data_IF_176141490404
#
_entry.id   IF_176141490404
#
_cell.length_a   1.000
_cell.length_b   1.000
_cell.length_c   1.000
_cell.angle_alpha   90.00
_cell.angle_beta   90.00
_cell.angle_gamma   90.00
#
_symmetry.space_group_name_H-M   'P 1'
#
loop_
_entity.id
_entity.type
_entity.pdbx_description
1 polymer ?
#
# COMPACT_ATOMS: atom_id res chain seq x y z
N UNK A 1 -7.85 18.83 16.10
CA UNK A 1 -6.30 19.19 15.24
C UNK A 1 -5.52 19.46 16.32
N UNK A 2 -4.01 18.92 16.15
CA UNK A 2 -3.06 19.08 16.75
C UNK A 2 -1.91 20.08 15.63
N UNK A 3 -1.21 20.99 16.23
CA UNK A 3 -0.81 22.28 15.57
C UNK A 3 0.97 22.00 15.48
N UNK A 4 1.45 20.75 15.91
CA UNK A 4 3.01 20.15 15.98
C UNK A 4 3.17 19.51 15.11
N UNK A 5 2.35 18.96 14.59
CA UNK A 5 2.60 17.39 14.37
C UNK A 5 3.48 17.61 12.65
N UNK A 6 4.52 17.05 12.72
CA UNK A 6 4.73 16.51 11.08
C UNK A 6 4.20 15.58 10.22
N UNK A 7 4.19 16.00 8.97
CA UNK A 7 3.31 15.47 7.97
C UNK A 7 3.15 14.06 8.36
N UNK A 8 4.52 12.89 8.45
CA UNK A 8 4.53 12.15 8.84
C UNK A 8 3.64 11.43 10.25
N UNK A 9 3.93 12.10 11.08
CA UNK A 9 2.81 12.12 12.36
C UNK A 9 0.78 12.15 12.06
N UNK A 10 0.80 13.03 11.05
CA UNK A 10 -0.14 13.48 11.09
C UNK A 10 -1.32 12.39 10.03
N UNK A 11 0.00 11.92 9.25
CA UNK A 11 -0.57 10.00 8.25
C UNK A 11 -0.92 8.74 9.31
N UNK A 12 -0.04 9.02 10.25
CA UNK A 12 -0.57 7.93 11.40
C UNK A 12 -1.05 8.21 12.21
N UNK A 13 -1.89 9.32 12.20
CA UNK A 13 -3.19 9.79 12.94
C UNK A 13 -4.25 9.29 12.55
N UNK A 14 -3.96 10.25 11.26
CA UNK A 14 -4.93 9.60 10.24
C UNK A 14 -5.47 7.99 10.07
N UNK A 15 -4.34 7.23 10.26
CA UNK A 15 -4.54 5.54 10.11
C UNK A 15 -5.00 5.32 11.82
N UNK A 16 -4.32 5.58 12.12
CA UNK A 16 -5.27 5.38 13.72
C UNK A 16 -6.45 5.64 14.15
N UNK A 17 -7.14 6.79 13.86
CA UNK A 17 -8.53 7.02 13.38
C UNK A 17 -9.44 6.57 12.53
N UNK A 18 -8.69 5.80 11.30
CA UNK A 18 -9.32 4.77 10.51
C UNK A 18 -9.48 3.78 11.20
N UNK A 19 -8.64 3.20 12.07
CA UNK A 19 -8.67 2.41 12.76
C UNK A 19 -9.84 1.89 13.91
N UNK A 20 -10.17 3.19 14.56
CA UNK A 20 -11.09 3.49 15.75
C UNK A 20 -12.34 3.31 14.75
N UNK A 21 -12.56 4.13 13.59
CA UNK A 21 -13.87 4.36 12.83
C UNK A 21 -14.13 2.50 12.51
N UNK A 22 -13.21 1.99 11.71
CA UNK A 22 -13.12 0.40 11.25
C UNK A 22 -13.63 -0.43 12.46
N UNK A 23 -13.37 -0.16 13.53
CA UNK A 23 -13.41 -1.16 14.95
C UNK A 23 -14.60 -1.39 15.28
N UNK A 24 -15.94 -0.87 14.87
CA UNK A 24 -17.75 -1.24 14.98
C UNK A 24 -18.13 -1.70 14.03
N UNK A 25 -17.42 -1.78 12.55
CA UNK A 25 -17.62 -2.73 11.81
C UNK A 25 -17.13 -4.48 11.23
N UNK A 26 -18.16 -5.14 11.08
CA UNK A 26 -18.27 -6.40 10.94
C UNK A 26 -16.34 -6.94 10.08
N UNK A 27 -15.96 -8.29 10.88
CA UNK A 27 -14.64 -8.70 10.45
C UNK A 27 -14.26 -9.46 9.57
N UNK A 28 -14.13 -8.30 8.23
CA UNK A 28 -14.29 -8.87 7.06
C UNK A 28 -12.45 -8.92 7.15
N UNK A 29 -11.89 -9.57 5.63
CA UNK A 29 -10.24 -9.24 5.02
C UNK A 29 -10.82 -7.58 5.30
N UNK A 30 -9.76 -6.57 5.45
CA UNK A 30 -9.38 -5.31 5.24
C UNK A 30 -8.27 -4.64 4.39
N UNK A 31 -8.41 -4.46 3.65
CA UNK A 31 -7.66 -3.15 2.61
C UNK A 31 -6.87 -2.09 2.95
N UNK A 32 -6.07 -1.34 3.75
CA UNK A 32 -5.78 -0.82 4.27
C UNK A 32 -5.37 0.24 3.14
N UNK A 33 -5.46 1.25 2.40
CA UNK A 33 -4.76 1.96 1.44
C UNK A 33 -4.03 3.32 1.99
N UNK A 34 -3.13 4.02 1.36
CA UNK A 34 -2.34 5.44 1.69
C UNK A 34 -1.40 5.52 0.59
N UNK A 35 -1.57 7.50 0.37
CA UNK A 35 -0.63 7.24 -0.64
C UNK A 35 1.00 7.57 0.18
N UNK A 36 1.04 7.84 1.97
CA UNK A 36 2.22 8.37 1.98
C UNK A 36 3.04 6.69 2.27
N UNK A 37 4.08 6.79 1.59
CA UNK A 37 4.95 5.42 0.77
C UNK A 37 5.56 5.34 2.58
N UNK A 38 5.90 6.25 3.10
CA UNK A 38 6.37 6.03 4.43
C UNK A 38 5.66 5.15 5.42
N UNK A 39 4.51 5.41 5.49
CA UNK A 39 3.77 4.73 6.37
C UNK A 39 3.57 3.42 6.24
N UNK A 40 2.73 3.63 4.90
CA UNK A 40 2.73 2.09 4.72
C UNK A 40 3.30 1.00 4.53
N UNK A 41 5.20 1.59 3.84
CA UNK A 41 6.14 0.65 3.99
C UNK A 41 6.34 0.15 5.76
N UNK A 42 6.37 1.15 6.10
CA UNK A 42 6.85 0.93 7.98
C UNK A 42 5.95 0.22 8.82
N UNK A 43 4.93 -0.03 8.25
CA UNK A 43 3.30 -0.96 8.72
C UNK A 43 3.66 -2.20 8.02
N UNK A 44 4.19 -2.16 6.60
CA UNK A 44 4.15 -3.89 6.12
C UNK A 44 5.42 -4.10 7.18
N UNK A 45 6.29 -3.23 7.65
CA UNK A 45 7.69 -3.76 8.37
C UNK A 45 8.74 -4.05 6.82
N UNK A 46 8.67 -3.29 6.02
CA UNK A 46 9.58 -3.32 4.92
C UNK A 46 10.74 -2.66 5.14
N UNK A 47 10.26 -1.63 5.62
CA UNK A 47 11.65 -0.32 6.20
C UNK A 47 11.39 -0.36 7.95
N UNK A 48 12.43 0.48 8.77
CA UNK A 48 12.17 0.72 9.96
C UNK A 48 11.56 2.02 10.57
N UNK A 49 11.02 2.14 11.09
CA UNK A 49 10.53 3.65 12.03
C UNK A 49 10.91 3.61 13.34
N UNK A 50 12.36 4.41 13.13
CA UNK A 50 13.25 5.16 14.38
C UNK A 50 13.06 6.38 14.88
N UNK A 51 12.67 6.79 14.39
CA UNK A 51 11.73 8.60 14.85
C UNK A 51 10.83 8.42 15.62
N UNK A 52 11.90 9.41 17.00
CA UNK A 52 11.00 9.13 17.86
C UNK A 52 9.91 9.60 18.29
N UNK A 53 8.98 10.20 17.24
CA UNK A 53 7.32 10.56 17.40
C UNK A 53 6.93 9.31 16.60
N UNK A 54 7.07 8.91 15.66
CA UNK A 54 6.70 7.53 15.21
C UNK A 54 6.62 6.39 15.66
N UNK A 55 7.79 5.88 16.27
CA UNK A 55 7.77 4.45 16.85
C UNK A 55 6.68 4.54 17.78
N UNK A 56 6.36 4.92 18.67
CA UNK A 56 5.23 4.82 19.46
C UNK A 56 3.23 4.68 19.22
N UNK A 57 3.80 5.62 17.97
CA UNK A 57 2.47 5.60 16.80
C UNK A 57 2.13 4.22 16.07
N UNK A 58 3.21 3.79 15.34
CA UNK A 58 3.27 2.41 15.04
C UNK A 58 3.28 1.18 15.98
N UNK A 59 3.65 1.38 17.18
CA UNK A 59 3.31 0.22 18.16
C UNK A 59 1.84 0.32 18.58
N UNK A 60 1.15 1.52 18.37
CA UNK A 60 -0.19 1.35 18.73
C UNK A 60 -0.89 0.99 17.54
N UNK A 61 -0.57 1.26 16.42
CA UNK A 61 -1.66 1.21 15.23
C UNK A 61 -1.58 -0.71 14.79
N UNK A 62 -0.37 -1.43 15.04
CA UNK A 62 0.61 -2.49 15.15
C UNK A 62 -0.14 -3.54 15.93
N UNK A 63 -0.84 -2.69 17.71
CA UNK A 63 -1.41 -3.59 18.46
C UNK A 63 -2.54 -3.58 18.25
N UNK A 64 -3.22 -2.57 17.57
CA UNK A 64 -5.16 -2.32 16.57
C UNK A 64 -5.22 -3.65 16.58
N UNK A 65 -4.26 -3.67 14.70
CA UNK A 65 -4.17 -4.76 13.69
C UNK A 65 -4.23 -6.27 14.53
N UNK A 66 -3.59 -6.53 15.53
CA UNK A 66 -3.50 -8.37 16.02
C UNK A 66 -4.96 -8.02 16.40
N UNK A 67 -5.62 -7.77 16.36
CA UNK A 67 -7.38 -7.93 16.34
C UNK A 67 -7.86 -8.22 14.90
N UNK A 68 -7.06 -7.99 13.37
CA UNK A 68 -7.56 -8.20 12.56
C UNK A 68 -6.47 -9.33 11.91
N UNK A 69 -7.11 -10.69 11.49
CA UNK A 69 -6.09 -11.41 11.26
C UNK A 69 -5.46 -10.96 9.99
N UNK A 70 -7.00 -10.87 9.07
CA UNK A 70 -6.77 -10.87 7.28
C UNK A 70 -7.03 -9.21 7.55
N UNK A 71 -5.15 -8.86 6.96
CA UNK A 71 -5.36 -7.44 6.15
C UNK A 71 -4.09 -6.68 5.82
N UNK A 72 -4.15 -6.38 4.67
CA UNK A 72 -3.20 -5.57 3.54
C UNK A 72 -3.12 -4.56 3.87
N UNK A 73 -2.16 -4.20 3.30
CA UNK A 73 -1.51 -2.46 3.48
C UNK A 73 -1.63 -2.10 1.96
N UNK A 74 -1.41 -1.24 1.06
CA UNK A 74 -1.78 -1.02 -0.49
C UNK A 74 -1.28 0.28 -0.46
N UNK A 75 -0.25 0.57 -1.14
CA UNK A 75 0.24 2.43 -1.59
C UNK A 75 -0.42 2.32 -2.43
N UNK A 76 -1.01 3.28 -2.88
CA UNK A 76 -1.64 3.41 -4.02
C UNK A 76 -1.44 5.29 -4.03
N UNK A 77 -1.12 5.58 -5.67
CA UNK A 77 -0.72 6.97 -6.17
C UNK A 77 -1.95 8.21 -5.56
N UNK A 78 -1.35 9.48 -5.00
CA UNK A 78 -2.59 10.21 -4.60
C UNK A 78 -3.57 11.12 -5.29
N UNK A 79 -3.76 10.11 -6.75
CA UNK A 79 -4.50 10.82 -7.59
C UNK A 79 -5.81 9.50 -7.36
N UNK A 80 -5.53 8.71 -6.79
CA UNK A 80 -6.25 7.54 -5.94
C UNK A 80 -7.42 7.27 -5.21
N UNK A 81 -6.37 8.46 -3.96
CA UNK A 81 -6.73 8.88 -2.51
C UNK A 81 -7.57 10.43 -2.44
N UNK A 82 -7.70 10.53 -3.32
CA UNK A 82 -7.61 12.01 -3.30
C UNK A 82 -8.83 12.52 -1.97
N UNK A 83 -10.41 11.63 -1.53
CA UNK A 83 -11.07 11.96 -0.65
C UNK A 83 -10.23 12.24 1.04
N UNK A 84 -9.25 11.06 1.29
CA UNK A 84 -8.24 11.81 2.45
C UNK A 84 -7.94 12.87 2.13
N UNK A 85 -6.82 13.34 0.98
CA UNK A 85 -7.07 14.70 0.98
C UNK A 85 -7.52 15.45 1.07
N UNK A 86 -9.05 15.38 0.51
CA UNK A 86 -10.24 16.39 0.57
C UNK A 86 -10.52 16.35 2.40
N UNK A 87 -10.36 15.46 2.91
CA UNK A 87 -11.17 15.67 3.89
C UNK A 87 -9.66 15.82 5.02
N UNK A 88 -8.48 15.71 5.11
CA UNK A 88 -7.43 15.80 5.45
C UNK A 88 -7.43 17.38 5.53
N UNK A 89 -7.17 18.19 4.27
CA UNK A 89 -7.21 19.81 4.28
C UNK A 89 -8.60 20.26 4.28
N UNK A 90 -9.76 20.04 4.38
CA UNK A 90 -10.72 20.32 5.77
C UNK A 90 -10.41 20.62 6.88
N UNK A 91 -9.95 19.70 7.14
CA UNK A 91 -9.53 19.71 8.90
C UNK A 91 -8.35 20.64 8.82
N UNK A 92 -7.37 21.01 8.63
CA UNK A 92 -6.61 22.05 8.28
C UNK A 92 -6.95 22.83 7.97
N UNK A 93 -7.89 23.46 7.21
CA UNK A 93 -8.63 24.93 7.34
C UNK A 93 -9.87 25.04 8.31
N UNK A 94 -9.93 24.37 8.79
CA UNK A 94 -11.29 24.45 9.74
C UNK A 94 -10.31 24.35 10.98
N UNK A 95 -9.46 23.65 10.92
CA UNK A 95 -8.55 23.84 12.44
C UNK A 95 -9.61 22.66 13.69
N UNK A 96 -10.33 21.87 12.68
CA UNK A 96 -11.36 21.11 13.37
C UNK A 96 -11.59 19.63 12.67
N UNK A 97 -12.05 18.66 13.42
CA UNK A 97 -12.30 17.19 12.50
C UNK A 97 -13.55 17.42 11.84
N UNK A 98 -13.82 17.01 10.77
CA UNK A 98 -14.92 17.24 9.79
C UNK A 98 -15.70 15.82 10.08
N UNK A 99 -16.42 16.27 10.30
CA UNK A 99 -17.67 14.99 10.23
C UNK A 99 -18.71 14.81 8.86
N UNK A 100 -18.49 13.89 8.25
CA UNK A 100 -19.54 13.87 6.91
C UNK A 100 -20.79 13.01 7.34
N UNK A 101 -21.87 13.96 7.26
CA UNK A 101 -23.18 13.67 8.01
C UNK A 101 -24.29 13.57 7.25
N UNK A 102 -24.37 13.86 5.36
CA UNK A 102 -25.20 13.96 4.36
C UNK A 102 -24.73 12.67 3.07
N UNK A 103 -25.56 12.29 2.60
CA UNK A 103 -25.23 10.91 1.65
C UNK A 103 -24.70 11.44 0.74
N UNK A 104 -25.43 12.31 0.20
CA UNK A 104 -24.63 13.22 -1.03
C UNK A 104 -22.61 13.56 -0.98
N UNK A 105 -22.61 13.93 0.55
CA UNK A 105 -21.06 14.23 1.12
C UNK A 105 -20.31 13.08 1.17
N UNK A 106 -21.08 11.68 1.02
CA UNK A 106 -20.37 10.35 1.53
C UNK A 106 -20.30 9.70 0.04
N UNK A 107 -20.90 9.94 -0.92
CA UNK A 107 -20.76 9.80 -2.41
C UNK A 107 -19.87 10.50 -2.86
N UNK A 108 -19.63 11.85 -2.73
CA UNK A 108 -18.66 12.37 -4.02
C UNK A 108 -17.54 12.19 -3.18
N UNK A 109 -17.36 11.54 -1.74
CA UNK A 109 -15.91 11.19 -1.12
C UNK A 109 -15.91 9.50 -1.94
N UNK A 110 -16.72 8.92 -2.13
CA UNK A 110 -16.69 7.58 -2.70
C UNK A 110 -16.32 7.86 -4.06
N UNK A 111 -16.41 8.90 -4.91
CA UNK A 111 -16.37 9.09 -6.13
C UNK A 111 -14.81 9.91 -6.71
N UNK A 112 -14.09 10.30 -5.54
CA UNK A 112 -12.90 11.07 -5.24
C UNK A 112 -11.32 10.05 -5.52
N UNK A 113 -12.08 8.50 -4.93
CA UNK A 113 -11.30 7.48 -4.87
C UNK A 113 -11.46 6.98 -6.09
N UNK A 114 -10.67 6.25 -6.70
CA UNK A 114 -10.49 5.30 -8.13
C UNK A 114 -9.99 4.07 -7.41
N UNK A 115 -9.77 3.67 -6.27
CA UNK A 115 -9.55 1.96 -5.42
C UNK A 115 -10.12 1.33 -6.33
N UNK A 116 -11.55 1.31 -6.56
CA UNK A 116 -12.15 0.07 -6.81
C UNK A 116 -11.29 -0.09 -8.67
N UNK A 117 -11.01 0.90 -9.13
CA UNK A 117 -10.59 0.54 -10.65
C UNK A 117 -8.72 -0.61 -9.92
N UNK A 118 -8.40 -0.08 -8.87
CA UNK A 118 -7.57 -1.40 -8.35
C UNK A 118 -7.55 -2.68 -8.38
N UNK A 119 -8.84 -2.47 -7.03
CA UNK A 119 -8.89 -3.18 -6.41
C UNK A 119 -9.93 -4.40 -7.30
N UNK A 120 -10.70 -4.25 -8.33
CA UNK A 120 -10.99 -4.94 -9.46
C UNK A 120 -10.33 -4.99 -10.29
N UNK A 121 -9.42 -5.62 -10.39
CA UNK A 121 -9.05 -5.79 -12.15
C UNK A 121 -9.79 -6.18 -12.67
N UNK A 122 -10.38 -5.15 -13.85
CA UNK A 122 -11.18 -5.73 -14.95
C UNK A 122 -10.59 -7.20 -15.78
N UNK A 123 -11.21 -8.02 -15.88
CA UNK A 123 -10.92 -9.15 -16.07
C UNK A 123 -10.63 -8.69 -17.82
N UNK A 124 -9.74 -8.09 -18.09
CA UNK A 124 -9.64 -8.53 -19.90
C UNK A 124 -8.93 -9.43 -19.98
N UNK A 125 -9.62 -9.98 -20.33
CA UNK A 125 -8.84 -11.63 -20.54
C UNK A 125 -7.63 -12.14 -21.02
N UNK A 126 -6.89 -12.73 -20.24
CA UNK A 126 -5.61 -13.88 -20.32
C UNK A 126 -4.70 -13.11 -21.57
N UNK A 127 -4.22 -12.40 -20.91
CA UNK A 127 -2.29 -11.82 -21.38
C UNK A 127 -1.98 -13.22 -21.29
N UNK A 128 -1.59 -13.95 -22.21
CA UNK A 128 -0.92 -15.23 -22.93
C UNK A 128 0.30 -14.85 -22.11
N UNK A 129 1.38 -15.70 -21.35
CA UNK A 129 2.84 -15.37 -21.08
C UNK A 129 3.15 -16.22 -22.25
N UNK A 130 3.66 -15.38 -22.85
CA UNK A 130 4.44 -16.14 -24.07
C UNK A 130 6.32 -16.27 -23.19
N UNK A 131 6.01 -17.40 -22.88
CA UNK A 131 7.55 -17.59 -22.11
C UNK A 131 8.82 -17.73 -23.07
N UNK A 132 9.60 -16.61 -23.03
CA UNK A 132 11.13 -16.96 -24.51
C UNK A 132 11.76 -17.99 -23.88
N UNK A 133 11.80 -19.38 -24.63
CA UNK A 133 12.46 -20.27 -24.40
C UNK A 133 14.28 -20.16 -25.48
N UNK A 134 14.83 -19.48 -24.11
CA UNK A 134 16.14 -20.12 -24.64
C UNK A 134 16.45 -21.18 -25.17
N UNK A 135 17.22 -21.35 -26.60
CA UNK A 135 17.19 -23.01 -26.82
C UNK A 135 19.06 -22.82 -26.69
N UNK A 136 19.65 -23.57 -25.46
CA UNK A 136 20.79 -23.63 -25.34
C UNK A 136 21.18 -24.60 -25.91
N UNK A 137 22.12 -24.54 -26.67
CA UNK A 137 22.62 -25.22 -27.59
C UNK A 137 23.63 -26.15 -26.82
N UNK A 138 23.39 -27.36 -26.28
CA UNK A 138 24.27 -28.03 -25.79
C UNK A 138 25.44 -28.91 -26.83
N UNK A 139 26.64 -27.95 -26.55
CA UNK A 139 27.97 -28.30 -27.32
C UNK A 139 28.45 -29.75 -26.86
N UNK A 140 28.52 -30.16 -27.18
CA UNK A 140 28.33 -31.84 -26.96
C UNK A 140 30.10 -32.38 -27.11
N UNK A 141 30.73 -32.13 -26.31
CA UNK A 141 32.36 -32.50 -26.54
C UNK A 141 32.51 -34.07 -27.08
N UNK A 142 33.34 -34.09 -28.39
CA UNK A 142 33.89 -35.56 -28.84
C UNK A 142 35.00 -34.94 -28.71
N UNK A 143 35.93 -35.92 -28.17
CA UNK A 143 37.46 -35.98 -27.97
C UNK A 143 37.75 -37.12 -28.99
N UNK A 144 39.30 -36.42 -29.95
CA UNK A 144 40.55 -38.28 -30.27
C UNK A 144 40.31 -37.47 -31.28
N UNK A 145 41.53 -37.10 -32.13
CA UNK A 145 42.81 -38.10 -32.55
C UNK A 145 44.14 -37.42 -32.23
N UNK A 146 44.85 -37.74 -32.30
CA UNK A 146 46.46 -37.87 -32.59
C UNK A 146 46.91 -37.89 -34.28
N UNK A 147 47.61 -36.88 -34.37
CA UNK A 147 48.94 -37.14 -35.28
C UNK A 147 49.73 -36.52 -35.40
N UNK A 148 51.01 -37.25 -35.12
CA UNK A 148 52.61 -36.86 -34.94
C UNK A 148 52.87 -36.44 -35.71
N UNK A 149 53.90 -35.27 -36.44
CA UNK A 149 55.09 -35.60 -37.50
C UNK A 149 55.70 -34.13 -37.71
N UNK A 150 57.07 -34.75 -37.07
CA UNK A 150 58.62 -34.32 -37.15
C UNK A 150 58.73 -32.80 -38.05
N UNK A 151 59.64 -31.83 -37.89
CA UNK A 151 60.77 -31.70 -38.51
C UNK A 151 61.36 -30.86 -37.31
#
# INVERSE_FOLDING_TARGET
YLPDLTVNEAEYQGLLLGFGLLSTLDRGRRIICGDSNLVIRQMRGEIECKAPGLTPLRRRALDRLKTWPAHEFLHVKRDWDQSTDRLANAALHQQEGTTVTSEADHDDLVVLNRLQELLFQKDEGSVARMAAAARSRTRSKNSAEVLQLDV
#
